data_IF_213431219562
#
_entry.id   IF_213431219562
#
_cell.length_a   1.000
_cell.length_b   1.000
_cell.length_c   1.000
_cell.angle_alpha   90.00
_cell.angle_beta   90.00
_cell.angle_gamma   90.00
#
_symmetry.space_group_name_H-M   'P 1'
#
loop_
_entity.id
_entity.type
_entity.pdbx_description
1 polymer ?
#
# COMPACT_ATOMS: atom_id res chain seq x y z
N UNK A 1 7.97 84.77 4.08
CA UNK A 1 8.38 83.59 3.37
C UNK A 1 9.71 82.67 4.04
N UNK A 2 9.22 81.34 4.26
CA UNK A 2 9.73 80.48 5.51
C UNK A 2 11.33 80.80 5.39
N UNK A 3 12.48 81.54 6.07
CA UNK A 3 13.92 81.58 5.13
C UNK A 3 14.62 80.21 6.35
N UNK A 4 15.25 79.57 5.19
CA UNK A 4 15.63 78.64 5.64
C UNK A 4 17.27 78.71 6.63
N UNK A 5 17.44 79.88 6.54
CA UNK A 5 18.58 80.20 7.73
C UNK A 5 17.98 80.49 9.41
N UNK A 6 18.98 80.21 10.03
CA UNK A 6 18.53 80.14 11.53
C UNK A 6 17.70 79.37 12.14
N UNK A 7 18.28 78.50 12.21
CA UNK A 7 18.08 77.19 13.20
C UNK A 7 19.00 76.90 14.32
N UNK A 8 19.45 77.33 15.15
CA UNK A 8 20.23 76.89 16.21
C UNK A 8 20.21 75.39 16.03
N UNK A 9 21.87 75.08 16.60
CA UNK A 9 22.58 73.97 16.37
C UNK A 9 21.99 72.93 17.24
N UNK A 10 20.64 73.04 18.24
CA UNK A 10 19.96 72.75 19.04
C UNK A 10 18.59 72.05 18.46
N UNK A 11 18.20 72.97 17.48
CA UNK A 11 17.11 72.29 17.27
C UNK A 11 16.79 71.63 15.77
N UNK A 12 18.15 71.76 14.87
CA UNK A 12 18.18 71.33 13.89
C UNK A 12 18.30 69.35 14.31
N UNK A 13 19.46 69.17 15.61
CA UNK A 13 19.29 68.07 15.91
C UNK A 13 18.37 67.75 17.00
N UNK A 14 17.71 68.16 17.47
CA UNK A 14 16.56 67.44 17.67
C UNK A 14 15.73 67.11 16.65
N UNK A 15 15.39 67.94 15.71
CA UNK A 15 14.79 67.39 14.78
C UNK A 15 14.90 66.00 13.97
N UNK A 16 16.36 66.48 14.00
CA UNK A 16 17.38 64.43 13.50
C UNK A 16 16.98 63.53 14.43
N UNK A 17 17.24 63.74 15.81
CA UNK A 17 16.79 62.81 16.51
C UNK A 17 14.87 62.31 16.81
N UNK A 18 14.60 63.11 16.40
CA UNK A 18 12.68 63.09 16.31
C UNK A 18 13.03 62.19 15.47
N UNK A 19 13.39 62.29 13.94
CA UNK A 19 13.22 61.62 12.87
C UNK A 19 14.01 60.54 12.94
N UNK A 20 15.14 60.18 13.56
CA UNK A 20 15.74 59.11 13.56
C UNK A 20 14.50 57.97 14.60
N UNK A 21 14.05 58.31 15.22
CA UNK A 21 13.31 57.54 16.64
C UNK A 21 11.83 57.33 15.70
N UNK A 22 11.40 58.19 15.00
CA UNK A 22 10.09 58.13 14.08
C UNK A 22 10.49 56.51 13.17
N UNK A 23 11.21 56.39 12.78
CA UNK A 23 12.10 55.83 11.70
C UNK A 23 12.17 54.33 12.44
N UNK A 24 13.05 54.63 13.40
CA UNK A 24 13.47 53.16 14.47
C UNK A 24 11.67 52.17 14.74
N UNK A 25 10.80 53.29 15.21
CA UNK A 25 9.15 52.46 15.63
C UNK A 25 8.67 52.15 14.08
N UNK A 26 8.89 53.05 13.00
CA UNK A 26 8.16 52.32 11.50
C UNK A 26 9.11 50.74 11.06
N UNK A 27 10.65 50.64 11.55
CA UNK A 27 11.02 49.71 11.45
C UNK A 27 10.32 48.24 12.43
N UNK A 28 10.41 48.90 13.74
CA UNK A 28 9.91 47.80 14.54
C UNK A 28 8.44 47.24 14.23
N UNK A 29 7.80 48.38 13.78
CA UNK A 29 6.36 48.17 13.32
C UNK A 29 6.25 47.01 12.39
N UNK A 30 6.84 47.24 11.09
CA UNK A 30 7.45 46.85 10.25
C UNK A 30 7.93 45.49 10.78
N UNK A 31 8.82 44.90 11.22
CA UNK A 31 9.44 43.72 11.80
C UNK A 31 8.12 43.29 12.37
N UNK A 32 7.51 43.16 13.68
CA UNK A 32 6.81 42.54 13.95
C UNK A 32 5.61 41.96 13.30
N UNK A 33 5.13 42.35 12.65
CA UNK A 33 3.70 42.67 11.05
C UNK A 33 4.61 41.18 10.40
N UNK A 34 5.95 41.62 9.53
CA UNK A 34 6.58 40.59 9.04
C UNK A 34 6.51 38.96 10.05
N UNK A 35 6.71 39.45 10.99
CA UNK A 35 7.26 37.96 12.19
C UNK A 35 5.51 37.34 12.13
N UNK A 36 4.66 38.17 12.44
CA UNK A 36 3.13 37.69 12.32
C UNK A 36 2.67 37.05 11.30
N UNK A 37 3.25 37.36 9.90
CA UNK A 37 2.67 36.84 8.76
C UNK A 37 3.81 35.71 8.51
N UNK A 38 4.94 35.68 8.81
CA UNK A 38 5.94 34.76 8.58
C UNK A 38 4.78 33.55 9.50
N UNK A 39 4.47 33.53 10.68
CA UNK A 39 4.41 32.47 11.97
C UNK A 39 2.72 31.87 11.13
N UNK A 40 1.73 32.59 10.66
CA UNK A 40 0.57 32.43 10.09
C UNK A 40 1.05 31.69 8.64
N UNK A 41 1.97 31.76 7.84
CA UNK A 41 2.21 31.02 6.89
C UNK A 41 2.83 29.96 7.42
N UNK A 42 3.51 30.02 8.06
CA UNK A 42 3.99 28.50 8.68
C UNK A 42 2.67 27.47 9.41
N UNK A 43 1.98 28.09 9.89
CA UNK A 43 0.79 27.08 10.40
C UNK A 43 0.27 27.08 9.39
N UNK A 44 -0.01 27.70 8.22
CA UNK A 44 -0.92 27.17 7.18
C UNK A 44 -0.33 26.25 6.37
N UNK A 45 1.19 25.90 6.30
CA UNK A 45 2.15 24.70 5.69
C UNK A 45 1.50 23.98 6.29
N UNK A 46 1.89 23.67 7.69
CA UNK A 46 1.85 22.56 8.54
C UNK A 46 0.46 22.25 8.69
N UNK A 47 -0.87 22.84 8.58
CA UNK A 47 -1.74 22.75 8.32
C UNK A 47 -2.32 21.55 6.88
N UNK A 48 -2.00 22.43 5.50
CA UNK A 48 -1.73 21.89 4.55
C UNK A 48 -1.22 20.71 4.54
N UNK A 49 -0.16 20.19 4.69
CA UNK A 49 0.74 18.87 5.05
C UNK A 49 0.25 18.04 5.79
N UNK A 50 -0.84 18.32 6.75
CA UNK A 50 -1.13 17.50 7.39
C UNK A 50 -2.24 16.77 6.89
N UNK A 51 -3.00 17.81 5.96
CA UNK A 51 -4.04 17.50 5.02
C UNK A 51 -4.01 16.57 4.11
N UNK A 52 -2.88 16.70 3.21
CA UNK A 52 -2.02 15.95 2.39
C UNK A 52 -1.90 14.53 2.35
N UNK A 53 -1.23 14.62 4.02
CA UNK A 53 -0.68 13.29 4.44
C UNK A 53 -1.97 12.24 4.87
N UNK A 54 -2.72 12.93 5.11
CA UNK A 54 -4.66 12.38 5.54
C UNK A 54 -4.79 11.78 4.05
N UNK A 55 -5.04 12.81 3.12
CA UNK A 55 -5.89 12.29 1.66
C UNK A 55 -5.02 11.41 1.17
N UNK A 56 -3.60 11.19 1.14
CA UNK A 56 -3.29 10.45 0.41
C UNK A 56 -2.88 9.16 1.26
N UNK A 57 -3.13 8.87 2.65
CA UNK A 57 -3.33 7.84 3.33
C UNK A 57 -5.07 7.32 3.01
N UNK A 58 -5.81 7.73 2.90
CA UNK A 58 -7.18 7.36 2.54
C UNK A 58 -7.36 6.85 1.22
N UNK A 59 -6.18 7.65 0.61
CA UNK A 59 -6.38 7.20 -1.47
C UNK A 59 -5.71 5.60 -1.18
N UNK A 60 -4.68 5.68 -0.67
CA UNK A 60 -3.80 4.06 -0.61
C UNK A 60 -4.76 3.14 0.23
N UNK A 61 -5.56 3.57 0.86
CA UNK A 61 -6.92 2.63 1.60
C UNK A 61 -7.56 2.23 0.49
N UNK A 62 -8.16 3.42 -0.14
CA UNK A 62 -9.28 3.15 -0.55
C UNK A 62 -8.77 2.35 -2.63
N UNK A 63 -7.46 2.95 -2.71
CA UNK A 63 -6.91 1.34 -3.96
C UNK A 63 -6.97 -0.06 -3.54
N UNK A 64 -6.09 -0.34 -1.77
CA UNK A 64 -6.39 -1.72 -1.54
C UNK A 64 -7.62 -2.21 -1.54
N UNK A 65 -9.09 -1.31 -1.08
CA UNK A 65 -10.08 -1.82 -0.73
C UNK A 65 -10.64 -2.27 -2.42
N UNK A 66 -10.18 -1.57 -3.21
CA UNK A 66 -10.86 -1.71 -4.71
C UNK A 66 -10.36 -2.84 -5.59
N UNK A 67 -9.03 -3.25 -4.85
CA UNK A 67 -8.18 -4.63 -5.54
C UNK A 67 -9.24 -5.42 -5.00
N UNK A 68 -9.37 -5.46 -3.86
CA UNK A 68 -9.59 -6.79 -2.77
C UNK A 68 -11.52 -6.69 -3.27
N UNK A 69 -12.31 -6.38 -3.43
CA UNK A 69 -13.15 -6.14 -4.11
C UNK A 69 -12.80 -6.80 -5.65
N UNK A 70 -12.22 -6.20 -6.49
CA UNK A 70 -11.89 -6.64 -7.57
C UNK A 70 -11.16 -8.25 -7.87
N UNK A 71 -10.48 -8.28 -7.10
CA UNK A 71 -9.80 -9.96 -7.44
C UNK A 71 -10.89 -10.95 -6.65
N UNK A 72 -11.34 -10.85 -5.13
CA UNK A 72 -11.95 -11.67 -4.64
C UNK A 72 -13.26 -12.52 -4.99
N UNK A 73 -13.94 -11.91 -6.03
CA UNK A 73 -15.11 -12.64 -6.88
C UNK A 73 -13.99 -13.58 -7.88
N UNK A 74 -13.21 -13.16 -8.59
CA UNK A 74 -12.30 -13.97 -9.34
C UNK A 74 -11.54 -15.00 -8.91
N UNK A 75 -10.97 -14.79 -7.68
CA UNK A 75 -10.61 -15.82 -6.86
C UNK A 75 -11.19 -16.86 -6.44
N UNK A 76 -12.83 -16.84 -5.46
CA UNK A 76 -13.64 -17.87 -5.56
C UNK A 76 -14.42 -18.44 -7.28
N UNK A 77 -14.46 -17.45 -7.95
CA UNK A 77 -15.05 -18.04 -9.18
C UNK A 77 -13.80 -19.65 -9.91
N UNK A 78 -12.33 -19.57 -9.79
CA UNK A 78 -11.42 -20.21 -10.07
C UNK A 78 -11.11 -21.42 -8.56
N UNK A 79 -11.44 -20.74 -7.70
CA UNK A 79 -11.28 -21.72 -7.00
C UNK A 79 -12.27 -23.10 -7.04
N UNK A 80 -13.50 -22.28 -7.47
CA UNK A 80 -14.85 -23.77 -8.04
C UNK A 80 -14.69 -24.18 -9.00
N UNK A 81 -13.97 -23.66 -9.73
CA UNK A 81 -13.79 -24.24 -11.40
C UNK A 81 -12.28 -25.49 -10.79
N UNK A 82 -11.64 -25.21 -10.03
CA UNK A 82 -10.68 -26.09 -9.35
C UNK A 82 -11.15 -27.65 -8.97
N UNK A 83 -12.55 -26.99 -7.95
CA UNK A 83 -12.86 -27.60 -6.86
C UNK A 83 -14.03 -28.51 -7.86
N UNK A 84 -14.43 -28.42 -8.39
CA UNK A 84 -15.40 -28.98 -9.83
C UNK A 84 -14.33 -30.06 -10.52
N UNK A 85 -12.94 -29.63 -11.33
CA UNK A 85 -11.92 -30.03 -11.97
C UNK A 85 -11.24 -31.53 -11.06
N UNK A 86 -11.02 -31.02 -9.69
CA UNK A 86 -10.26 -32.01 -8.58
C UNK A 86 -11.84 -33.02 -8.41
N UNK A 87 -13.03 -32.85 -8.31
CA UNK A 87 -13.93 -33.73 -8.20
C UNK A 87 -13.78 -34.78 -9.20
N UNK A 88 -13.98 -34.35 -10.37
CA UNK A 88 -13.97 -35.20 -11.88
C UNK A 88 -12.99 -35.73 -11.67
N UNK A 89 -11.51 -35.30 -11.61
CA UNK A 89 -10.31 -36.05 -11.64
C UNK A 89 -10.59 -37.33 -10.34
N UNK A 90 -10.78 -37.09 -9.23
CA UNK A 90 -10.92 -38.10 -8.19
C UNK A 90 -11.91 -39.15 -8.76
N UNK A 91 -13.10 -38.82 -9.30
CA UNK A 91 -14.19 -39.55 -9.74
C UNK A 91 -13.72 -40.93 -10.70
N UNK A 92 -12.78 -40.03 -11.81
CA UNK A 92 -12.49 -41.11 -12.54
C UNK A 92 -11.10 -41.58 -12.17
N UNK A 93 -10.69 -41.19 -11.17
CA UNK A 93 -9.15 -42.12 -10.83
C UNK A 93 -9.77 -43.08 -10.01
N UNK A 94 -10.86 -43.07 -9.04
CA UNK A 94 -11.58 -44.26 -8.57
C UNK A 94 -11.16 -44.23 -7.52
N UNK A 95 -11.89 -44.84 -5.73
CA UNK A 95 -11.78 -45.17 -4.68
C UNK A 95 -10.06 -44.72 -4.23
N UNK A 96 -9.37 -45.76 -4.40
CA UNK A 96 -8.02 -46.34 -4.87
C UNK A 96 -7.39 -44.86 -4.79
N UNK A 97 -7.38 -44.20 -5.86
CA UNK A 97 -6.33 -42.97 -5.93
C UNK A 97 -6.96 -41.58 -5.65
N UNK A 98 -8.32 -41.84 -5.67
CA UNK A 98 -8.71 -39.85 -5.05
C UNK A 98 -7.46 -39.58 -4.14
N UNK A 99 -6.93 -40.50 -3.00
CA UNK A 99 -6.19 -39.53 -2.43
C UNK A 99 -4.79 -39.08 -2.68
N UNK A 100 -4.43 -39.56 -4.04
CA UNK A 100 -3.26 -39.22 -4.97
C UNK A 100 -3.54 -38.28 -5.96
N UNK A 101 -4.55 -37.62 -6.13
CA UNK A 101 -5.07 -36.32 -6.56
C UNK A 101 -5.28 -35.57 -5.63
N UNK A 102 -5.72 -35.68 -4.70
CA UNK A 102 -5.76 -34.56 -3.53
C UNK A 102 -3.93 -34.46 -2.82
N UNK A 103 -3.12 -35.47 -2.86
CA UNK A 103 -1.43 -35.43 -2.54
C UNK A 103 -1.28 -34.66 -3.41
N UNK A 104 -1.51 -34.63 -5.18
CA UNK A 104 -1.08 -34.04 -6.28
C UNK A 104 -1.16 -32.36 -5.72
N UNK A 105 -2.33 -32.10 -5.42
CA UNK A 105 -2.94 -30.32 -5.61
C UNK A 105 -2.13 -29.80 -4.31
N UNK A 106 -2.08 -30.45 -3.50
CA UNK A 106 -1.24 -30.19 -1.98
C UNK A 106 0.06 -30.22 -2.03
N UNK A 107 0.60 -31.13 -2.72
CA UNK A 107 2.27 -30.82 -2.80
C UNK A 107 2.51 -29.33 -3.54
N UNK A 108 1.41 -29.31 -4.81
CA UNK A 108 1.74 -28.30 -6.02
C UNK A 108 1.28 -26.98 -5.28
N UNK A 109 0.55 -26.99 -4.36
CA UNK A 109 0.29 -25.95 -3.71
C UNK A 109 1.52 -25.75 -2.68
N UNK A 110 1.78 -26.62 -1.61
CA UNK A 110 3.47 -26.44 -0.86
C UNK A 110 4.36 -26.08 -1.94
N UNK A 111 4.54 -26.41 -2.88
CA UNK A 111 6.24 -26.02 -3.61
C UNK A 111 5.76 -24.42 -4.13
N UNK A 112 4.78 -24.19 -4.25
CA UNK A 112 4.89 -22.70 -4.69
C UNK A 112 4.12 -21.71 -3.55
N UNK A 113 4.19 -21.76 -1.99
CA UNK A 113 3.63 -20.74 -1.13
C UNK A 113 5.10 -21.47 -0.39
N UNK A 114 5.90 -22.22 -0.69
CA UNK A 114 7.27 -22.46 0.19
C UNK A 114 8.09 -21.73 -1.18
N UNK A 115 8.05 -21.66 -1.78
CA UNK A 115 9.21 -21.25 -3.00
C UNK A 115 10.11 -22.39 -3.28
N UNK A 116 9.75 -23.60 -3.29
CA UNK A 116 10.24 -24.89 -3.58
C UNK A 116 10.57 -25.19 -4.75
N UNK A 117 10.67 -24.25 -5.32
CA UNK A 117 10.21 -24.71 -6.89
C UNK A 117 11.84 -25.87 -7.68
N UNK A 118 12.66 -25.33 -6.55
CA UNK A 118 13.63 -25.89 -7.45
C UNK A 118 14.31 -27.20 -6.26
N UNK A 119 13.31 -27.51 -5.29
CA UNK A 119 13.39 -28.33 -4.40
C UNK A 119 13.17 -29.62 -5.09
N UNK A 120 14.20 -30.26 -5.38
CA UNK A 120 14.16 -32.29 -6.34
C UNK A 120 13.36 -32.62 -5.64
N UNK A 121 13.64 -32.63 -4.18
CA UNK A 121 12.37 -33.63 -3.44
C UNK A 121 11.01 -33.71 -3.68
N UNK A 122 10.53 -32.47 -3.48
CA UNK A 122 9.26 -31.94 -3.93
C UNK A 122 8.46 -32.20 -5.27
N UNK A 123 9.61 -31.90 -6.17
CA UNK A 123 9.52 -32.01 -7.84
C UNK A 123 9.24 -33.82 -8.11
N UNK A 124 10.12 -34.32 -7.48
CA UNK A 124 9.99 -36.22 -7.61
C UNK A 124 8.86 -36.53 -7.12
N UNK A 125 7.90 -36.15 -5.80
CA UNK A 125 6.93 -36.68 -5.16
C UNK A 125 5.87 -36.24 -6.28
N UNK A 126 5.98 -35.10 -6.96
CA UNK A 126 5.09 -34.35 -7.54
C UNK A 126 4.76 -35.50 -9.22
N UNK A 127 6.14 -35.86 -9.38
CA UNK A 127 5.93 -36.71 -10.57
C UNK A 127 5.65 -37.99 -10.82
N UNK A 128 6.42 -38.47 -9.28
CA UNK A 128 5.35 -39.80 -8.64
C UNK A 128 4.18 -39.81 -8.75
N UNK A 129 3.20 -38.99 -7.94
CA UNK A 129 1.98 -39.00 -8.34
C UNK A 129 1.25 -38.27 -9.33
N UNK A 130 1.77 -37.73 -10.13
CA UNK A 130 1.55 -38.26 -12.06
C UNK A 130 1.38 -38.99 -12.25
N UNK A 131 2.51 -39.66 -12.70
CA UNK A 131 3.02 -41.01 -13.05
C UNK A 131 2.15 -42.05 -12.46
N UNK A 132 1.31 -42.17 -11.32
CA UNK A 132 0.34 -43.25 -10.79
C UNK A 132 -0.65 -42.87 -10.90
N UNK A 133 -1.32 -41.67 -11.22
CA UNK A 133 -2.51 -41.41 -12.05
C UNK A 133 -2.55 -41.04 -13.29
N UNK A 134 -1.43 -41.38 -14.29
CA UNK A 134 -1.57 -41.75 -15.80
C UNK A 134 -2.16 -42.88 -15.99
N UNK A 135 -2.42 -44.18 -15.49
CA UNK A 135 -3.09 -44.91 -15.09
C UNK A 135 -4.95 -44.75 -15.70
N UNK A 136 -5.16 -43.61 -15.16
CA UNK A 136 -6.84 -42.77 -14.94
C UNK A 136 -6.97 -41.40 -15.85
N UNK A 137 -5.80 -40.77 -15.31
CA UNK A 137 -5.89 -39.57 -15.90
C UNK A 137 -5.04 -39.34 -17.12
N UNK A 138 -5.75 -38.57 -18.27
CA UNK A 138 -4.86 -38.04 -19.47
C UNK A 138 -3.76 -37.31 -19.01
N UNK A 139 -2.78 -36.86 -19.46
CA UNK A 139 -1.50 -35.81 -19.54
C UNK A 139 -2.02 -34.79 -19.60
N UNK A 140 -3.17 -34.43 -20.22
CA UNK A 140 -3.87 -33.04 -20.57
C UNK A 140 -4.67 -32.78 -19.31
N UNK A 141 -5.70 -34.15 -18.77
CA UNK A 141 -6.33 -33.19 -17.50
C UNK A 141 -5.43 -33.31 -16.56
N UNK A 142 -4.27 -33.95 -15.99
CA UNK A 142 -3.38 -33.81 -15.23
C UNK A 142 -2.63 -32.54 -15.20
N UNK A 143 -2.33 -31.87 -16.50
CA UNK A 143 -1.72 -30.60 -16.97
C UNK A 143 -2.43 -29.39 -16.91
N UNK A 144 -3.95 -29.45 -16.98
CA UNK A 144 -4.94 -28.68 -16.73
C UNK A 144 -5.45 -28.70 -15.08
N UNK A 145 -5.36 -29.60 -14.50
CA UNK A 145 -5.54 -29.35 -13.34
C UNK A 145 -4.24 -28.96 -12.26
N UNK A 146 -3.35 -28.89 -12.96
CA UNK A 146 -1.93 -28.37 -12.11
C UNK A 146 -1.69 -27.28 -12.79
N UNK A 147 -2.02 -26.82 -14.05
CA UNK A 147 -1.91 -25.18 -13.96
C UNK A 147 -3.04 -24.33 -13.65
N UNK A 148 -4.23 -25.04 -13.46
CA UNK A 148 -5.52 -24.23 -12.70
C UNK A 148 -4.86 -24.20 -11.00
N UNK A 149 -4.14 -25.16 -10.08
CA UNK A 149 -3.81 -25.07 -9.02
C UNK A 149 -2.38 -23.70 -9.17
N UNK A 150 -1.74 -24.06 -10.17
CA UNK A 150 -0.59 -23.14 -9.87
C UNK A 150 -1.61 -21.86 -9.96
N UNK A 151 -2.05 -21.03 -11.33
CA UNK A 151 -3.03 -20.23 -11.06
C UNK A 151 -3.81 -19.38 -9.34
N UNK A 152 -4.67 -20.15 -9.05
CA UNK A 152 -5.06 -20.85 -7.85
C UNK A 152 -4.39 -20.11 -6.74
N UNK A 153 -2.99 -20.89 -6.80
CA UNK A 153 -1.90 -20.64 -5.34
C UNK A 153 -1.49 -19.02 -5.61
N UNK A 154 -1.40 -18.80 -6.64
CA UNK A 154 -0.87 -17.67 -7.07
C UNK A 154 -1.47 -16.27 -7.00
N UNK A 155 -2.61 -15.90 -7.13
CA UNK A 155 -3.85 -15.72 -6.67
C UNK A 155 -4.19 -15.24 -5.14
N UNK A 156 -4.19 -16.58 -4.24
CA UNK A 156 -4.38 -16.66 -3.30
C UNK A 156 -3.38 -15.79 -2.39
N UNK A 157 -1.98 -15.71 -2.86
CA UNK A 157 -0.92 -15.30 -2.23
C UNK A 157 -0.88 -13.44 -2.70
N UNK A 158 -1.81 -13.27 -3.59
CA UNK A 158 -1.59 -11.98 -4.36
C UNK A 158 -2.67 -11.01 -2.52
N UNK A 159 -3.92 -11.87 -2.81
CA UNK A 159 -5.11 -11.31 -1.97
C UNK A 159 -4.60 -11.66 -0.62
N UNK A 160 -4.09 -12.53 0.13
CA UNK A 160 -3.09 -12.52 1.06
C UNK A 160 -2.36 -11.23 1.54
N UNK A 161 -1.11 -10.81 0.22
CA UNK A 161 -0.11 -9.71 0.23
C UNK A 161 -1.69 -8.30 1.01
N UNK A 162 -2.17 -8.04 -0.03
CA UNK A 162 -3.54 -6.66 -0.09
C UNK A 162 -4.07 -6.55 1.24
N UNK A 163 -4.42 -8.18 2.02
CA UNK A 163 -5.18 -8.08 2.89
C UNK A 163 -4.32 -7.95 4.10
N UNK A 164 -2.92 -7.72 4.27
CA UNK A 164 -1.89 -7.64 5.24
C UNK A 164 -1.69 -6.15 4.87
N UNK A 165 -1.69 -5.98 3.64
CA UNK A 165 -1.75 -4.52 3.59
C UNK A 165 -2.52 -3.61 4.44
N UNK A 166 -3.77 -3.97 4.02
CA UNK A 166 -5.13 -3.55 4.72
C UNK A 166 -5.08 -3.48 5.96
N UNK A 167 -4.79 -4.51 6.26
CA UNK A 167 -4.53 -4.95 7.63
C UNK A 167 -3.51 -3.74 9.06
N UNK A 168 -2.64 -3.81 8.00
CA UNK A 168 -1.09 -2.91 8.96
C UNK A 168 -2.14 -1.13 8.77
N UNK A 169 -2.81 -1.00 7.76
CA UNK A 169 -3.13 0.46 7.36
C UNK A 169 -3.95 0.85 8.43
N UNK A 170 -4.78 -0.35 8.45
CA UNK A 170 -5.86 -0.41 9.51
C UNK A 170 -5.20 0.12 11.44
N UNK A 171 -4.19 -0.91 11.57
CA UNK A 171 -3.95 -0.86 12.79
C UNK A 171 -2.80 0.63 12.86
N UNK A 172 -2.47 1.43 11.53
CA UNK A 172 -1.76 2.72 12.17
C UNK A 172 -2.66 3.55 12.23
N UNK A 173 -3.98 3.56 11.74
CA UNK A 173 -4.69 4.61 11.97
C UNK A 173 -5.17 4.42 13.77
N UNK A 174 -5.78 3.59 14.24
CA UNK A 174 -6.14 3.12 15.64
C UNK A 174 -4.66 3.77 16.73
N UNK A 175 -3.18 4.07 15.69
CA UNK A 175 -2.35 4.44 16.84
C UNK A 175 -2.24 5.69 16.73
N UNK A 176 -2.58 6.38 15.36
CA UNK A 176 -2.19 8.06 15.67
C UNK A 176 -3.36 8.63 16.11
N UNK A 177 -4.67 7.29 16.44
CA UNK A 177 -6.16 8.17 17.26
C UNK A 177 -5.62 8.31 18.94
N UNK A 178 -4.68 7.45 19.05
CA UNK A 178 -4.69 7.97 20.99
C UNK A 178 -3.34 8.73 21.16
#
# INVERSE_FOLDING_TARGET
FINLEELTTSEAAAKMIIEIDVHGVKIFTFLEKTKQEIQTLKEKINNSEQQYLIFFGQLKQEIVRLKLDELTPQFQNKKAELEELAQIAKNKAGDNLEAIVSLLLRTQASIIKRKKGNDSFAQDQLEAFRDILQSKLTSEELKTLLSKQIELTNSEEQLNKLQQIRDQQTAQILQTNR
#
